data_IF_789413884121
#
_entry.id   IF_789413884121
#
_cell.length_a   1.000
_cell.length_b   1.000
_cell.length_c   1.000
_cell.angle_alpha   90.00
_cell.angle_beta   90.00
_cell.angle_gamma   90.00
#
_symmetry.space_group_name_H-M   'P 1'
#
loop_
_entity.id
_entity.type
_entity.pdbx_description
1 polymer ?
#
# COMPACT_ATOMS: atom_id res chain seq x y z
N UNK A 1 -7.78 -11.86 -18.60
CA UNK A 1 -6.56 -10.67 -17.65
C UNK A 1 -7.30 -10.04 -16.89
N UNK A 2 -7.06 -10.06 -15.88
CA UNK A 2 -7.31 -9.41 -14.60
C UNK A 2 -6.65 -8.14 -13.83
N UNK A 3 -6.80 -6.95 -13.88
CA UNK A 3 -6.24 -5.62 -13.21
C UNK A 3 -6.90 -5.30 -11.51
N UNK A 4 -5.69 -5.44 -10.92
CA UNK A 4 -6.57 -5.07 -9.45
C UNK A 4 -6.25 -3.68 -8.24
N UNK A 5 -7.30 -3.23 -8.30
CA UNK A 5 -7.36 -1.84 -7.94
C UNK A 5 -8.01 -1.77 -6.33
N UNK A 6 -7.56 -0.66 -5.76
CA UNK A 6 -7.42 -0.01 -4.16
C UNK A 6 -9.55 0.09 -3.94
N UNK A 7 -10.11 0.65 -5.24
CA UNK A 7 -11.34 1.22 -5.19
C UNK A 7 -12.03 1.09 -6.19
N UNK A 8 -13.42 1.46 -6.32
CA UNK A 8 -14.09 1.90 -7.40
C UNK A 8 -13.92 3.12 -8.04
N UNK A 9 -13.19 4.32 -7.30
CA UNK A 9 -12.90 5.50 -8.47
C UNK A 9 -11.82 5.35 -9.05
N UNK A 10 -10.80 4.04 -8.05
CA UNK A 10 -9.91 3.96 -9.54
C UNK A 10 -9.51 2.94 -10.19
N UNK A 11 -10.89 1.98 -10.18
CA UNK A 11 -11.77 1.46 -11.55
C UNK A 11 -12.07 2.26 -12.63
N UNK A 12 -12.79 3.45 -12.42
CA UNK A 12 -13.04 4.27 -13.32
C UNK A 12 -12.28 5.01 -13.88
N UNK A 13 -11.07 5.31 -13.19
CA UNK A 13 -9.89 5.81 -13.70
C UNK A 13 -9.42 5.23 -14.99
N UNK A 14 -9.43 3.94 -14.49
CA UNK A 14 -8.53 2.56 -15.58
C UNK A 14 -9.33 2.47 -16.81
N UNK A 15 -10.55 2.20 -16.48
CA UNK A 15 -11.45 2.24 -17.81
C UNK A 15 -11.13 3.70 -18.77
N UNK A 16 -11.22 5.00 -18.25
CA UNK A 16 -11.02 5.59 -19.03
C UNK A 16 -9.85 6.24 -19.46
N UNK A 17 -8.58 6.35 -18.69
CA UNK A 17 -7.27 6.08 -19.02
C UNK A 17 -6.49 4.93 -20.13
N UNK A 18 -7.47 3.86 -19.88
CA UNK A 18 -6.77 2.84 -20.99
C UNK A 18 -8.13 2.08 -21.48
N UNK A 19 -8.40 2.99 -22.58
CA UNK A 19 -9.38 2.30 -23.26
C UNK A 19 -9.68 1.32 -24.06
N UNK A 20 -8.88 1.05 -24.34
CA UNK A 20 -8.34 -0.06 -25.50
C UNK A 20 -8.27 -1.61 -24.93
N UNK A 21 -8.35 -1.70 -23.44
CA UNK A 21 -7.44 -2.53 -22.53
C UNK A 21 -8.86 -3.26 -22.32
N UNK A 22 -9.21 -4.95 -22.89
CA UNK A 22 -10.15 -5.80 -22.30
C UNK A 22 -9.96 -6.49 -21.45
N UNK A 23 -9.45 -6.14 -20.35
CA UNK A 23 -8.90 -6.16 -19.08
C UNK A 23 -10.31 -6.11 -17.82
N UNK A 24 -10.75 -6.90 -17.23
CA UNK A 24 -11.60 -7.24 -16.01
C UNK A 24 -10.81 -6.08 -14.85
N UNK A 25 -11.45 -5.40 -14.56
CA UNK A 25 -10.47 -3.99 -13.44
C UNK A 25 -11.68 -5.37 -11.61
N UNK A 26 -10.59 -5.31 -10.99
CA UNK A 26 -11.32 -5.99 -10.00
C UNK A 26 -11.03 -4.67 -8.45
N UNK A 27 -12.10 -4.11 -8.21
CA UNK A 27 -12.09 -3.17 -6.86
C UNK A 27 -11.68 -3.71 -5.53
N UNK A 28 -10.83 -5.00 -5.05
CA UNK A 28 -10.70 -5.61 -4.39
C UNK A 28 -9.51 -5.27 -3.41
N UNK A 29 -8.71 -4.36 -3.55
CA UNK A 29 -7.37 -3.63 -2.85
C UNK A 29 -6.23 -4.08 -2.83
N UNK A 30 -5.43 -3.43 -2.80
CA UNK A 30 -4.40 -3.85 -3.40
C UNK A 30 -3.21 -5.21 -1.90
N UNK A 31 -2.93 -6.15 -2.56
CA UNK A 31 -2.44 -7.26 -1.93
C UNK A 31 -1.60 -6.72 -1.03
N UNK A 32 -0.44 -5.76 -1.74
CA UNK A 32 0.48 -5.73 -0.03
C UNK A 32 -0.05 -4.44 0.78
N UNK A 33 -1.41 -4.32 1.34
CA UNK A 33 -1.68 -3.77 1.57
C UNK A 33 -2.58 -4.68 3.07
N UNK A 34 -2.87 -5.67 2.54
CA UNK A 34 -2.94 -7.00 3.88
C UNK A 34 -2.09 -7.20 4.85
N UNK A 35 -1.06 -7.15 4.48
CA UNK A 35 0.43 -7.50 5.02
C UNK A 35 0.37 -5.84 5.99
N UNK A 36 0.09 -4.96 5.89
CA UNK A 36 -0.18 -3.77 6.44
C UNK A 36 -1.30 -3.61 7.33
N UNK A 37 -2.28 -4.51 7.02
CA UNK A 37 -3.35 -4.72 8.12
C UNK A 37 -3.22 -6.06 8.86
N UNK A 38 -2.77 -7.17 8.44
CA UNK A 38 -1.82 -8.33 9.65
C UNK A 38 -1.23 -7.64 10.67
N UNK A 39 -0.42 -6.86 10.15
CA UNK A 39 0.85 -6.55 11.27
C UNK A 39 0.30 -5.36 11.84
N UNK A 40 -0.85 -4.59 12.17
CA UNK A 40 -1.38 -3.52 12.50
C UNK A 40 -1.35 -2.86 13.68
N UNK A 41 -1.57 -4.04 14.78
CA UNK A 41 -1.24 -4.19 15.72
C UNK A 41 -0.32 -4.89 16.56
N UNK A 42 0.52 -5.50 15.87
CA UNK A 42 1.66 -6.60 15.90
C UNK A 42 3.29 -5.89 16.64
N UNK A 43 3.14 -4.96 17.97
CA UNK A 43 4.04 -4.38 18.68
C UNK A 43 5.36 -5.10 18.86
N UNK A 44 5.44 -6.64 18.42
CA UNK A 44 6.82 -7.17 18.94
C UNK A 44 7.35 -6.77 17.20
N UNK A 45 6.83 -7.32 16.13
CA UNK A 45 7.34 -6.68 14.59
C UNK A 45 7.62 -5.68 14.44
N UNK A 46 6.77 -3.94 14.87
CA UNK A 46 6.96 -2.72 15.19
C UNK A 46 8.54 -2.69 15.58
N UNK A 47 8.53 -3.60 17.09
CA UNK A 47 9.75 -3.12 17.85
C UNK A 47 11.06 -3.79 17.17
N UNK A 48 10.94 -4.80 16.35
CA UNK A 48 12.06 -5.62 15.36
C UNK A 48 11.99 -4.15 14.41
N UNK A 49 10.96 -4.13 13.52
CA UNK A 49 11.85 -3.43 12.52
C UNK A 49 12.58 -2.28 12.76
N UNK A 50 11.85 -1.68 13.93
CA UNK A 50 12.46 -0.29 14.40
C UNK A 50 14.10 -0.62 15.08
N UNK A 51 14.30 -1.67 15.37
CA UNK A 51 15.51 -2.07 15.95
C UNK A 51 16.81 -2.30 14.86
N UNK A 52 16.09 -2.91 13.63
CA UNK A 52 16.80 -3.16 12.13
C UNK A 52 16.71 -1.83 11.69
N UNK A 53 16.25 -1.05 11.69
CA UNK A 53 16.48 0.30 11.11
C UNK A 53 17.41 0.92 11.74
N UNK A 54 17.48 1.01 13.33
CA UNK A 54 18.89 1.66 14.09
C UNK A 54 17.71 3.08 15.11
N UNK A 55 16.44 3.00 14.90
CA UNK A 55 15.68 3.93 14.88
C UNK A 55 15.36 3.69 16.67
N UNK A 56 15.43 4.90 17.53
CA UNK A 56 15.09 4.96 18.77
C UNK A 56 13.22 4.48 19.25
N UNK A 57 13.44 4.03 20.41
CA UNK A 57 12.27 2.96 20.37
C UNK A 57 11.22 3.94 21.10
N UNK A 58 11.63 5.01 21.97
CA UNK A 58 10.98 6.01 22.58
C UNK A 58 10.58 7.03 21.86
N UNK A 59 10.96 7.39 20.75
CA UNK A 59 10.86 8.56 19.60
C UNK A 59 9.71 8.32 18.97
N UNK A 60 8.83 8.70 18.69
CA UNK A 60 7.80 8.98 17.05
C UNK A 60 8.86 9.27 15.77
N UNK A 61 8.46 8.25 14.98
CA UNK A 61 9.22 8.35 13.76
C UNK A 61 8.11 8.84 12.49
N UNK A 62 9.14 9.67 11.89
CA UNK A 62 8.85 11.19 10.63
C UNK A 62 9.53 10.51 8.98
N UNK A 63 8.96 9.61 8.70
CA UNK A 63 8.92 9.14 6.86
C UNK A 63 8.66 9.99 6.37
N UNK A 64 9.71 11.13 5.52
CA UNK A 64 9.39 11.78 4.29
C UNK A 64 9.48 10.75 2.76
N UNK A 65 8.89 10.87 2.47
CA UNK A 65 8.71 10.27 1.17
C UNK A 65 8.13 11.52 -0.15
N UNK A 66 9.15 12.40 -0.37
CA UNK A 66 9.54 12.91 -1.53
C UNK A 66 8.99 12.53 -3.65
N UNK A 67 8.32 13.02 -4.23
CA UNK A 67 8.77 12.47 -5.74
C UNK A 67 9.84 13.06 -5.90
N UNK A 68 10.24 12.61 -7.17
CA UNK A 68 11.11 12.56 -8.18
C UNK A 68 10.79 13.97 -8.63
N UNK A 69 12.02 15.19 -8.46
CA UNK A 69 11.59 16.26 -9.46
C UNK A 69 12.61 16.91 -10.58
#
# INVERSE_FOLDING_TARGET
DYLVCDSKLAMDKFHSAFPTHHTDVLPIGYPRVQYLLNKLDESSFHEQLKRELECDLNKPVLLYAPTWV
#
